data_IF_229653017070
#
_entry.id   IF_229653017070
#
_cell.length_a   1.000
_cell.length_b   1.000
_cell.length_c   1.000
_cell.angle_alpha   90.00
_cell.angle_beta   90.00
_cell.angle_gamma   90.00
#
_symmetry.space_group_name_H-M   'P 1'
#
loop_
_entity.id
_entity.type
_entity.pdbx_description
1 polymer ?
#
# COMPACT_ATOMS: atom_id res chain seq x y z
N UNK A 1 -1.45 -71.39 -16.80
CA UNK A 1 -2.60 -70.70 -16.30
C UNK A 1 -1.96 -70.05 -14.79
N UNK A 2 -0.71 -69.04 -14.73
CA UNK A 2 -0.91 -68.84 -13.93
C UNK A 2 -0.72 -67.02 -13.63
N UNK A 3 -1.21 -66.57 -14.66
CA UNK A 3 -1.23 -65.15 -14.79
C UNK A 3 -2.46 -64.30 -14.22
N UNK A 4 -3.42 -65.47 -13.99
CA UNK A 4 -4.14 -64.45 -13.19
C UNK A 4 -4.28 -64.89 -11.20
N UNK A 5 -3.59 -65.61 -10.97
CA UNK A 5 -2.92 -65.61 -9.63
C UNK A 5 -2.14 -64.02 -9.33
N UNK A 6 -1.42 -63.82 -10.27
CA UNK A 6 -0.44 -62.84 -9.89
C UNK A 6 -1.16 -61.20 -10.48
N UNK A 7 -1.94 -61.18 -11.01
CA UNK A 7 -2.51 -60.02 -11.45
C UNK A 7 -3.73 -59.66 -9.82
N UNK A 8 -4.09 -60.21 -9.61
CA UNK A 8 -5.23 -60.00 -8.21
C UNK A 8 -4.33 -58.91 -7.01
N UNK A 9 -3.06 -59.11 -6.58
CA UNK A 9 -2.34 -58.35 -5.67
C UNK A 9 -1.70 -57.57 -6.46
N UNK A 10 -1.82 -57.08 -7.63
CA UNK A 10 -1.08 -56.08 -8.55
C UNK A 10 -2.96 -55.06 -8.59
N UNK A 11 -3.93 -55.50 -8.66
CA UNK A 11 -4.73 -54.96 -8.65
C UNK A 11 -5.43 -54.27 -7.25
N UNK A 12 -5.27 -55.33 -6.00
CA UNK A 12 -5.52 -54.80 -4.44
C UNK A 12 -4.28 -53.66 -4.34
N UNK A 13 -3.21 -53.74 -4.64
CA UNK A 13 -2.20 -52.43 -4.65
C UNK A 13 -2.07 -51.13 -5.64
N UNK A 14 -2.89 -51.22 -6.37
CA UNK A 14 -2.91 -50.22 -7.37
C UNK A 14 -4.65 -49.30 -6.54
N UNK A 15 -5.42 -50.07 -6.25
CA UNK A 15 -7.20 -50.10 -5.68
C UNK A 15 -6.57 -49.00 -4.14
N UNK A 16 -5.21 -49.80 -3.73
CA UNK A 16 -4.83 -48.95 -2.29
C UNK A 16 -4.19 -47.60 -2.25
N UNK A 17 -3.40 -47.49 -3.26
CA UNK A 17 -2.72 -46.28 -4.19
C UNK A 17 -3.53 -45.38 -4.60
N UNK A 18 -4.61 -45.68 -5.46
CA UNK A 18 -5.79 -45.15 -5.38
C UNK A 18 -6.37 -44.24 -4.64
N UNK A 19 -7.06 -44.81 -3.31
CA UNK A 19 -7.24 -44.78 -2.31
C UNK A 19 -6.60 -43.70 -1.29
N UNK A 20 -5.22 -43.92 -1.39
CA UNK A 20 -4.63 -42.61 -0.77
C UNK A 20 -4.46 -41.75 -1.44
N UNK A 21 -4.32 -41.73 -3.12
CA UNK A 21 -4.30 -40.30 -3.73
C UNK A 21 -5.26 -39.66 -3.44
N UNK A 22 -6.54 -40.21 -3.88
CA UNK A 22 -8.04 -39.18 -3.21
C UNK A 22 -7.91 -38.83 -1.69
N UNK A 23 -7.67 -39.73 -0.92
CA UNK A 23 -7.82 -39.12 0.08
C UNK A 23 -6.60 -37.55 0.73
N UNK A 24 -5.54 -37.85 -0.30
CA UNK A 24 -4.76 -36.69 -0.36
C UNK A 24 -5.13 -35.46 -0.99
N UNK A 25 -6.05 -36.02 -1.98
CA UNK A 25 -6.41 -35.01 -2.97
C UNK A 25 -7.95 -34.52 -2.46
N UNK A 26 -8.55 -35.12 -1.33
CA UNK A 26 -9.86 -34.21 -0.52
C UNK A 26 -9.09 -33.45 0.61
N UNK A 27 -8.18 -33.62 0.62
CA UNK A 27 -7.62 -32.88 1.94
C UNK A 27 -7.26 -31.99 1.41
N UNK A 28 -6.54 -31.70 0.66
CA UNK A 28 -5.69 -30.78 -0.57
C UNK A 28 -7.14 -29.75 -1.05
N UNK A 29 -8.04 -30.41 -1.48
CA UNK A 29 -9.55 -29.80 -1.68
C UNK A 29 -10.12 -29.44 -0.54
N UNK A 30 -10.19 -29.63 0.59
CA UNK A 30 -10.84 -29.33 2.04
C UNK A 30 -9.59 -28.07 2.08
N UNK A 31 -8.53 -27.65 1.90
CA UNK A 31 -7.43 -27.12 2.70
C UNK A 31 -7.76 -25.90 1.54
N UNK A 32 -8.03 -25.45 0.47
CA UNK A 32 -8.23 -24.61 -0.70
C UNK A 32 -8.98 -23.81 -0.70
N UNK A 33 -10.48 -23.95 0.22
CA UNK A 33 -11.24 -23.05 -0.03
C UNK A 33 -11.28 -22.28 1.41
N UNK A 34 -10.87 -22.60 2.52
CA UNK A 34 -9.73 -21.73 3.81
C UNK A 34 -9.14 -21.01 2.98
N UNK A 35 -7.89 -21.16 2.09
CA UNK A 35 -6.78 -19.87 1.68
C UNK A 35 -7.42 -19.20 0.55
N UNK A 36 -8.80 -19.60 -0.02
CA UNK A 36 -9.26 -18.88 -0.85
C UNK A 36 -9.34 -17.59 -0.12
N UNK A 37 -10.27 -18.08 1.03
CA UNK A 37 -11.11 -17.08 1.70
C UNK A 37 -9.99 -16.23 2.59
N UNK A 38 -8.94 -16.32 2.63
CA UNK A 38 -7.66 -16.06 3.62
C UNK A 38 -6.96 -15.12 2.82
N UNK A 39 -7.40 -15.23 1.59
CA UNK A 39 -6.46 -14.39 0.57
C UNK A 39 -7.58 -13.20 0.51
N UNK A 40 -8.81 -13.54 -0.15
CA UNK A 40 -9.92 -12.55 0.30
C UNK A 40 -10.09 -11.43 1.04
N UNK A 41 -9.83 -11.83 2.08
CA UNK A 41 -9.60 -11.40 3.21
C UNK A 41 -8.17 -10.49 3.19
N UNK A 42 -7.48 -10.60 3.14
CA UNK A 42 -5.96 -10.09 2.99
C UNK A 42 -6.44 -9.01 1.73
N UNK A 43 -6.89 -9.30 0.51
CA UNK A 43 -7.10 -8.34 -0.37
C UNK A 43 -7.91 -7.38 -0.09
N UNK A 44 -9.04 -7.79 0.89
CA UNK A 44 -10.15 -6.19 1.65
C UNK A 44 -9.26 -5.36 2.09
N UNK A 45 -8.27 -6.39 2.99
CA UNK A 45 -8.13 -5.38 4.20
C UNK A 45 -6.99 -4.46 3.19
N UNK A 46 -5.41 -4.91 1.92
CA UNK A 46 -4.95 -4.40 1.71
C UNK A 46 -5.92 -2.99 0.40
N UNK A 47 -7.12 -3.28 0.18
CA UNK A 47 -8.35 -2.73 -0.86
C UNK A 47 -8.20 -1.23 0.52
N UNK A 48 -8.45 -1.62 1.61
CA UNK A 48 -9.22 -0.53 2.54
C UNK A 48 -7.60 0.37 2.74
N UNK A 49 -6.62 -0.50 3.13
CA UNK A 49 -4.91 0.30 3.33
C UNK A 49 -5.45 1.43 2.39
N UNK A 50 -5.20 0.90 0.78
CA UNK A 50 -5.13 1.81 -0.19
C UNK A 50 -5.59 3.00 -0.21
N UNK A 51 -7.55 2.61 0.20
CA UNK A 51 -8.21 3.83 0.00
C UNK A 51 -7.64 4.74 0.96
N UNK A 52 -7.00 4.35 2.78
CA UNK A 52 -6.48 5.53 3.40
C UNK A 52 -5.35 6.32 3.32
N UNK A 53 -4.32 5.42 2.50
CA UNK A 53 -3.18 5.58 1.73
C UNK A 53 -3.22 6.57 0.83
N UNK A 54 -4.43 6.31 0.02
CA UNK A 54 -4.74 7.88 -1.07
C UNK A 54 -5.30 9.01 -0.22
N UNK A 55 -6.09 9.10 0.73
CA UNK A 55 -7.03 10.32 1.35
C UNK A 55 -5.74 10.78 1.89
N UNK A 56 -4.81 9.94 2.51
CA UNK A 56 -3.63 10.63 3.31
C UNK A 56 -2.84 11.52 2.24
N UNK A 57 -2.41 11.08 1.26
CA UNK A 57 -1.62 11.53 -0.04
C UNK A 57 -2.59 12.70 -0.10
N UNK A 58 -3.68 12.80 -1.06
CA UNK A 58 -4.83 13.71 -0.09
C UNK A 58 -4.41 14.96 0.18
N UNK A 59 -4.65 14.92 1.72
CA UNK A 59 -4.66 15.73 2.88
C UNK A 59 -3.52 16.03 2.64
N UNK A 60 -2.14 15.20 2.25
CA UNK A 60 -0.74 15.76 2.62
C UNK A 60 -0.29 16.40 1.48
N UNK A 61 -1.22 16.47 0.26
CA UNK A 61 -0.94 17.41 -0.79
C UNK A 61 -1.29 18.71 -0.80
N UNK A 62 -2.60 18.80 -0.11
CA UNK A 62 -3.59 20.01 0.13
C UNK A 62 -2.80 20.89 1.42
N UNK A 63 -1.77 20.20 2.21
CA UNK A 63 -1.37 20.53 3.40
C UNK A 63 0.00 21.26 2.56
N UNK A 64 0.54 20.66 1.86
CA UNK A 64 1.80 21.03 1.40
C UNK A 64 1.77 22.10 0.15
N UNK A 65 0.32 22.27 -0.16
CA UNK A 65 -0.27 23.47 -1.35
C UNK A 65 -0.36 24.60 -0.09
N UNK A 66 -1.01 24.60 0.86
CA UNK A 66 -1.39 25.46 1.94
C UNK A 66 0.06 26.44 2.06
N UNK A 67 0.79 25.24 2.41
CA UNK A 67 2.14 25.90 2.92
C UNK A 67 2.81 26.71 2.11
N UNK A 68 3.11 26.14 0.81
CA UNK A 68 3.38 26.91 -0.04
C UNK A 68 3.08 28.50 -0.50
N UNK A 69 1.81 28.34 -0.40
CA UNK A 69 0.83 29.59 -0.75
C UNK A 69 0.88 30.33 0.64
N UNK A 70 1.05 29.95 2.12
CA UNK A 70 1.64 31.23 3.31
C UNK A 70 3.38 31.46 2.92
N UNK A 71 3.77 30.55 2.62
CA UNK A 71 5.16 31.12 2.40
C UNK A 71 5.68 31.84 1.38
N UNK A 72 5.33 32.09 -0.23
CA UNK A 72 4.60 32.75 -0.71
C UNK A 72 4.50 33.78 -0.56
N UNK A 73 3.21 34.24 0.38
CA UNK A 73 2.54 35.59 0.65
C UNK A 73 3.40 36.08 1.47
N UNK A 74 4.54 35.83 2.43
CA UNK A 74 5.23 35.75 3.80
C UNK A 74 6.31 36.39 2.63
N UNK A 75 7.10 35.43 1.75
CA UNK A 75 8.37 36.14 0.99
C UNK A 75 7.85 37.28 0.31
N UNK A 76 6.38 37.53 -0.62
CA UNK A 76 6.14 38.81 -0.73
C UNK A 76 5.89 39.81 -0.18
N UNK A 77 5.48 39.84 1.35
CA UNK A 77 5.35 40.76 2.44
C UNK A 77 6.85 41.31 2.92
N UNK A 78 8.04 40.07 3.03
CA UNK A 78 9.31 40.70 3.06
C UNK A 78 9.79 41.52 2.20
N UNK A 79 9.35 41.14 0.48
CA UNK A 79 10.18 41.94 -0.23
C UNK A 79 9.48 43.20 -0.29
N UNK A 80 8.38 43.46 0.11
CA UNK A 80 7.50 44.80 0.11
C UNK A 80 8.34 45.77 1.34
N UNK A 81 8.21 44.96 2.14
CA UNK A 81 9.44 45.01 3.77
C UNK A 81 10.43 45.86 2.99
N UNK A 82 11.18 44.97 2.48
CA UNK A 82 12.68 45.41 2.25
C UNK A 82 12.77 46.77 1.43
N UNK A 83 11.68 46.78 0.33
CA UNK A 83 11.80 47.53 -0.64
C UNK A 83 11.51 49.33 0.40
N UNK A 84 10.43 48.70 0.57
CA UNK A 84 10.55 50.18 2.05
C UNK A 84 10.98 50.72 2.67
N UNK A 85 12.20 49.82 2.98
CA UNK A 85 13.00 49.95 4.23
C UNK A 85 14.63 50.90 3.23
N UNK A 86 14.80 50.36 1.95
CA UNK A 86 16.01 50.55 1.32
C UNK A 86 14.99 51.80 1.19
N UNK A 87 13.87 52.04 0.67
CA UNK A 87 13.53 54.07 0.01
C UNK A 87 13.75 55.07 1.54
N UNK A 88 13.16 54.46 2.57
CA UNK A 88 12.86 54.98 3.85
C UNK A 88 14.36 54.94 4.45
N UNK A 89 14.74 54.03 4.65
CA UNK A 89 16.16 53.92 5.37
C UNK A 89 17.00 54.85 5.45
N UNK A 90 17.54 55.29 3.93
CA UNK A 90 18.67 56.38 4.11
C UNK A 90 18.18 57.84 4.59
N UNK A 91 16.43 58.07 4.30
CA UNK A 91 15.68 59.34 4.64
C UNK A 91 15.58 59.53 6.25
N UNK A 92 15.64 58.28 6.78
CA UNK A 92 15.55 58.09 8.23
C UNK A 92 16.64 58.52 9.11
N UNK A 93 17.46 57.24 8.84
CA UNK A 93 19.17 57.29 9.30
C UNK A 93 19.85 59.11 8.93
N UNK A 94 19.57 60.00 8.29
CA UNK A 94 19.78 61.15 7.89
C UNK A 94 19.50 62.01 8.90
N UNK A 95 17.96 61.63 9.40
CA UNK A 95 17.03 62.36 10.11
C UNK A 95 17.57 62.02 11.83
N UNK A 96 17.99 61.02 12.14
CA UNK A 96 18.35 60.13 13.21
C UNK A 96 19.70 60.18 13.45
N UNK A 97 20.88 60.64 12.20
CA UNK A 97 22.30 60.84 12.53
C UNK A 97 22.39 62.07 11.44
N UNK A 98 22.10 64.10 12.08
CA UNK A 98 22.49 64.32 10.96
C UNK A 98 24.44 64.43 10.78
#
# INVERSE_FOLDING_TARGET
MTTRLQQKPKMEIRVALLEQRLADLVTHHESVPGRVTRLEGEFEHMATQLTALNEGQRELTATVSDIGTKVTRMLAALTVLGVVAQALGPTLFRMLFP
#
